data_IF_940456089212
#
_entry.id   IF_940456089212
#
_cell.length_a   1.000
_cell.length_b   1.000
_cell.length_c   1.000
_cell.angle_alpha   90.00
_cell.angle_beta   90.00
_cell.angle_gamma   90.00
#
_symmetry.space_group_name_H-M   'P 1'
#
loop_
_entity.id
_entity.type
_entity.pdbx_description
1 polymer ?
#
# COMPACT_ATOMS: atom_id res chain seq x y z
N UNK A 1 2.82 -25.79 -5.32
CA UNK A 1 2.60 -25.82 -3.98
C UNK A 1 4.09 -25.72 -3.76
N UNK A 2 4.85 -24.39 -3.50
CA UNK A 2 6.44 -23.99 -3.93
C UNK A 2 7.28 -24.90 -2.74
N UNK A 3 6.89 -24.73 -1.41
CA UNK A 3 7.78 -25.09 -0.35
C UNK A 3 7.69 -26.29 0.00
N UNK A 4 9.16 -27.08 0.38
CA UNK A 4 8.62 -28.71 0.82
C UNK A 4 8.35 -28.83 2.75
N UNK A 5 7.90 -29.88 2.69
CA UNK A 5 7.59 -30.07 4.26
C UNK A 5 8.46 -29.53 5.12
N UNK A 6 8.02 -28.94 6.21
CA UNK A 6 8.99 -28.08 6.91
C UNK A 6 9.60 -26.74 6.65
N UNK A 7 9.55 -26.70 5.32
CA UNK A 7 10.09 -25.45 4.57
C UNK A 7 9.58 -23.69 5.33
N UNK A 8 10.32 -22.67 5.25
CA UNK A 8 10.08 -21.92 5.92
C UNK A 8 9.67 -20.60 5.01
N UNK A 9 8.74 -19.48 5.41
CA UNK A 9 8.68 -18.78 4.64
C UNK A 9 8.53 -17.52 5.40
N UNK A 10 8.98 -16.00 4.62
CA UNK A 10 8.93 -14.47 5.45
C UNK A 10 7.98 -13.85 4.19
N UNK A 11 7.17 -12.95 4.15
CA UNK A 11 6.61 -12.05 3.80
C UNK A 11 6.44 -10.48 4.20
N UNK A 12 6.56 -10.04 3.48
CA UNK A 12 6.52 -7.74 4.28
C UNK A 12 5.22 -7.74 3.14
N UNK A 13 4.78 -7.39 3.60
CA UNK A 13 3.30 -6.55 3.36
C UNK A 13 2.56 -5.28 3.71
N UNK A 14 2.33 -4.56 3.37
CA UNK A 14 1.52 -2.82 4.02
C UNK A 14 0.42 -3.58 5.24
N UNK A 15 0.84 -2.98 6.17
CA UNK A 15 -0.75 -2.53 7.30
C UNK A 15 -1.83 -2.38 6.69
N UNK A 16 -2.33 -1.12 7.88
CA UNK A 16 -3.37 -0.57 7.30
C UNK A 16 -3.80 0.22 6.61
N UNK A 17 -4.86 0.91 5.56
CA UNK A 17 -4.50 2.26 4.79
C UNK A 17 -4.00 3.61 5.78
N UNK A 18 -4.46 3.59 6.48
CA UNK A 18 -4.46 4.58 7.91
C UNK A 18 -3.04 4.47 8.53
N UNK A 19 -1.86 3.80 8.62
CA UNK A 19 -1.02 3.84 8.84
C UNK A 19 0.16 3.94 7.43
N UNK A 20 -0.41 3.81 6.34
CA UNK A 20 0.16 4.02 4.66
C UNK A 20 -0.08 5.15 4.19
N UNK A 21 -0.37 6.38 4.95
CA UNK A 21 -0.82 7.33 4.03
C UNK A 21 -0.43 8.04 2.69
N UNK A 22 1.35 7.55 2.83
CA UNK A 22 1.41 7.90 1.44
C UNK A 22 1.33 7.36 -0.07
N UNK A 23 0.54 5.89 0.58
CA UNK A 23 0.03 4.96 -0.94
C UNK A 23 -1.60 5.11 -0.59
N UNK A 24 -2.32 5.41 0.25
CA UNK A 24 -3.52 5.06 0.57
C UNK A 24 -4.65 6.49 0.49
N UNK A 25 -3.58 7.85 0.38
CA UNK A 25 -4.21 8.93 0.16
C UNK A 25 -4.39 9.36 -1.47
N UNK A 26 -3.13 9.08 -2.56
CA UNK A 26 -3.32 8.66 -3.69
C UNK A 26 -4.57 7.70 -4.06
N UNK A 27 -4.40 6.16 -3.84
CA UNK A 27 -5.77 5.43 -4.14
C UNK A 27 -7.09 6.22 -3.77
N UNK A 28 -7.16 6.96 -2.87
CA UNK A 28 -8.20 7.33 -2.15
C UNK A 28 -8.76 8.31 -3.15
N UNK A 29 -8.00 9.33 -3.23
CA UNK A 29 -8.14 10.79 -4.32
C UNK A 29 -8.36 10.17 -6.11
N UNK A 30 -7.64 9.04 -6.60
CA UNK A 30 -8.39 8.59 -7.80
C UNK A 30 -9.28 7.74 -7.96
N UNK A 31 -9.71 7.36 -6.60
CA UNK A 31 -10.78 6.37 -6.68
C UNK A 31 -12.49 7.41 -6.83
N UNK A 32 -11.91 8.58 -5.67
CA UNK A 32 -12.86 9.93 -5.96
C UNK A 32 -13.26 10.25 -7.64
N UNK A 33 -12.26 10.76 -7.84
CA UNK A 33 -12.05 11.71 -9.15
C UNK A 33 -12.75 10.48 -10.57
N UNK A 34 -12.32 9.20 -10.51
CA UNK A 34 -12.65 8.19 -11.35
C UNK A 34 -13.69 7.79 -11.13
N UNK A 35 -14.47 7.83 -9.70
CA UNK A 35 -15.91 7.23 -9.59
C UNK A 35 -15.70 5.78 -9.46
N UNK A 36 -14.75 5.32 -8.90
CA UNK A 36 -14.63 3.73 -8.88
C UNK A 36 -15.45 3.54 -7.54
N UNK A 37 -15.92 1.99 -7.29
CA UNK A 37 -16.83 1.31 -6.57
C UNK A 37 -15.81 1.51 -5.41
N UNK A 38 -15.85 1.50 -4.29
CA UNK A 38 -14.64 0.72 -2.85
C UNK A 38 -14.67 -0.73 -3.54
N UNK A 39 -13.48 -1.50 -3.01
CA UNK A 39 -13.61 -2.56 -3.12
C UNK A 39 -14.19 -3.63 -1.97
N UNK A 40 -14.42 -4.56 -3.05
CA UNK A 40 -15.69 -5.52 -1.47
C UNK A 40 -14.65 -5.92 -0.76
N UNK A 41 -15.23 -6.20 0.64
CA UNK A 41 -14.76 -6.82 1.82
C UNK A 41 -13.94 -8.10 1.32
N UNK A 42 -12.39 -8.45 1.60
CA UNK A 42 -11.74 -9.48 1.01
C UNK A 42 -11.62 -9.19 -0.17
N UNK A 43 -11.70 -8.35 -1.27
CA UNK A 43 -11.54 -8.36 -2.53
C UNK A 43 -9.19 -8.35 -2.01
N UNK A 44 -8.22 -8.84 -3.38
CA UNK A 44 -7.35 -8.56 -2.98
C UNK A 44 -6.84 -7.06 -3.39
N UNK A 45 -6.15 -6.69 -2.07
CA UNK A 45 -5.73 -5.33 -2.46
C UNK A 45 -4.27 -4.74 -1.53
N UNK A 46 -3.42 -3.94 -1.74
CA UNK A 46 -2.26 -3.94 -1.30
C UNK A 46 -2.29 -3.50 0.27
N UNK A 47 -3.49 -3.78 0.57
CA UNK A 47 -3.70 -3.67 2.45
C UNK A 47 -4.32 -5.00 2.83
N UNK A 48 -5.02 -5.77 1.91
CA UNK A 48 -5.75 -6.92 2.16
C UNK A 48 -5.15 -7.71 3.29
N UNK A 49 -4.35 -7.67 4.15
CA UNK A 49 -3.82 -8.69 5.13
C UNK A 49 -3.22 -7.62 5.89
N UNK A 50 -3.91 -6.13 5.92
CA UNK A 50 -3.03 -5.09 7.20
C UNK A 50 -4.15 -5.08 8.28
N UNK A 51 -5.11 -5.91 8.14
CA UNK A 51 -5.77 -5.64 9.97
C UNK A 51 -5.56 -6.80 10.43
N UNK A 52 -5.27 -6.90 11.89
CA UNK A 52 -5.12 -7.73 13.11
C UNK A 52 -5.58 -8.79 12.62
N UNK A 53 -5.24 -9.64 12.81
CA UNK A 53 -5.25 -11.35 12.74
C UNK A 53 -5.17 -11.47 11.07
N UNK A 54 -5.47 -11.24 10.07
CA UNK A 54 -5.97 -11.41 9.01
C UNK A 54 -4.69 -12.16 8.11
N UNK A 55 -3.87 -11.74 8.01
CA UNK A 55 -2.44 -12.37 7.57
C UNK A 55 -2.60 -13.78 8.22
N UNK A 56 -2.41 -13.95 9.84
CA UNK A 56 -2.20 -14.59 10.19
C UNK A 56 -3.37 -15.67 9.81
N UNK A 57 -4.58 -15.87 9.81
CA UNK A 57 -5.67 -16.55 9.67
C UNK A 57 -5.32 -17.24 7.68
N UNK A 58 -4.88 -15.65 7.49
CA UNK A 58 -5.06 -16.03 5.57
C UNK A 58 -4.00 -17.39 5.36
N UNK A 59 -2.48 -16.93 5.95
CA UNK A 59 -1.28 -18.33 6.00
C UNK A 59 -1.76 -19.41 6.55
N UNK A 60 -2.26 -19.42 7.97
CA UNK A 60 -3.04 -20.59 8.94
C UNK A 60 -3.57 -21.49 7.75
N UNK A 61 -4.91 -20.55 7.24
CA UNK A 61 -6.02 -21.60 5.93
C UNK A 61 -5.23 -22.32 4.93
N UNK A 62 -3.74 -21.42 4.85
CA UNK A 62 -3.07 -21.95 3.80
C UNK A 62 -2.16 -23.61 3.98
N UNK A 63 -2.59 -23.78 5.05
CA UNK A 63 -1.58 -24.94 6.00
C UNK A 63 -0.15 -24.38 6.67
N UNK A 64 -0.14 -23.27 6.68
CA UNK A 64 1.39 -23.09 7.47
C UNK A 64 0.97 -23.06 9.18
N UNK A 65 1.62 -23.24 9.60
CA UNK A 65 2.11 -23.13 11.48
C UNK A 65 3.17 -22.30 12.35
N UNK A 66 3.59 -22.13 13.07
CA UNK A 66 4.35 -21.23 14.18
C UNK A 66 4.23 -20.11 13.33
N UNK A 67 2.77 -19.19 12.73
CA UNK A 67 3.31 -17.88 12.02
C UNK A 67 3.13 -16.77 13.15
N UNK A 68 4.26 -16.21 12.89
CA UNK A 68 4.59 -14.58 13.54
C UNK A 68 4.12 -13.90 12.83
N UNK A 69 3.60 -12.81 13.27
CA UNK A 69 2.96 -11.20 12.52
C UNK A 69 4.29 -9.85 13.35
N UNK A 70 4.69 -9.33 12.57
CA UNK A 70 5.25 -8.43 13.59
C UNK A 70 5.29 -7.17 13.23
N UNK A 71 5.07 -5.85 13.63
CA UNK A 71 4.78 -4.64 13.10
C UNK A 71 6.21 -3.53 13.13
N UNK A 72 6.36 -3.58 11.73
CA UNK A 72 7.40 -2.89 11.40
C UNK A 72 6.97 -1.01 11.13
N UNK A 73 7.56 -0.04 11.59
CA UNK A 73 7.72 1.14 11.07
C UNK A 73 8.82 1.28 9.74
N UNK A 74 8.05 1.87 8.90
CA UNK A 74 8.89 2.18 7.59
C UNK A 74 8.91 2.86 6.77
N UNK A 75 8.69 4.44 7.58
CA UNK A 75 8.82 5.42 6.67
C UNK A 75 9.13 5.56 5.22
N UNK A 76 8.75 6.09 4.55
CA UNK A 76 9.07 6.66 3.19
C UNK A 76 9.64 7.90 2.87
N UNK A 77 11.11 8.28 2.90
CA UNK A 77 11.71 9.31 3.11
C UNK A 77 12.35 9.70 1.22
N UNK A 78 12.05 10.89 0.99
CA UNK A 78 11.87 11.08 -0.05
C UNK A 78 12.61 12.82 0.02
N UNK A 79 13.05 13.60 -0.78
CA UNK A 79 13.14 14.59 -1.07
C UNK A 79 11.81 15.51 -0.58
N UNK A 80 11.40 15.23 -1.42
CA UNK A 80 9.93 16.33 -1.30
C UNK A 80 8.69 15.23 -2.21
N UNK A 81 7.17 16.08 -1.44
CA UNK A 81 6.46 15.30 -2.19
C UNK A 81 6.00 15.02 -3.17
N UNK A 82 6.87 16.00 -4.16
CA UNK A 82 6.77 15.84 -5.69
C UNK A 82 7.39 14.78 -6.33
N UNK A 83 8.48 14.50 -5.59
CA UNK A 83 9.65 13.20 -5.70
C UNK A 83 8.57 11.74 -5.13
N UNK A 84 7.69 11.94 -4.31
CA UNK A 84 6.51 10.41 -3.89
C UNK A 84 5.82 10.50 -4.99
N UNK A 85 5.42 11.69 -5.40
CA UNK A 85 4.07 11.53 -6.57
C UNK A 85 5.16 10.70 -7.69
N UNK A 86 6.30 11.27 -8.36
CA UNK A 86 7.22 10.82 -9.51
C UNK A 86 7.11 9.16 -8.88
N UNK A 87 7.57 9.08 -7.55
CA UNK A 87 8.18 7.58 -7.33
C UNK A 87 6.61 6.73 -7.83
N UNK A 88 5.15 7.12 -7.05
CA UNK A 88 4.30 6.64 -7.24
C UNK A 88 3.84 6.20 -9.12
N UNK A 89 3.77 7.18 -9.30
CA UNK A 89 3.50 7.61 -10.74
C UNK A 89 4.53 6.02 -11.66
N UNK A 90 6.11 5.94 -11.61
CA UNK A 90 6.56 4.82 -12.23
C UNK A 90 6.81 3.67 -11.36
N UNK A 91 6.34 3.77 -10.26
CA UNK A 91 6.43 1.93 -9.67
C UNK A 91 5.18 1.55 -8.93
N UNK A 92 3.82 2.80 -9.58
CA UNK A 92 2.53 1.77 -9.25
C UNK A 92 1.73 2.03 -10.27
N UNK A 93 1.72 0.63 -11.31
CA UNK A 93 0.79 0.87 -12.75
C UNK A 93 -0.35 0.99 -12.33
N UNK A 94 -0.65 0.06 -11.05
CA UNK A 94 -1.87 0.17 -10.92
C UNK A 94 -3.26 1.08 -10.58
N UNK A 95 -2.28 2.41 -10.21
CA UNK A 95 -2.50 4.17 -10.45
C UNK A 95 -2.77 4.62 -11.77
N UNK A 96 -1.91 3.95 -12.67
CA UNK A 96 -2.45 4.73 -14.30
C UNK A 96 -3.62 3.86 -14.77
N UNK A 97 -3.93 2.07 -13.93
CA UNK A 97 -4.87 1.42 -14.52
C UNK A 97 -6.40 1.94 -13.96
N UNK A 98 -6.28 3.10 -12.69
CA UNK A 98 -7.20 3.31 -12.11
C UNK A 98 -8.02 4.99 -12.72
N UNK A 99 -6.77 5.11 -13.02
CA UNK A 99 -6.97 6.96 -14.13
C UNK A 99 -7.16 6.50 -15.24
N UNK A 100 -7.51 5.33 -15.85
CA UNK A 100 -7.70 4.90 -17.55
C UNK A 100 -8.43 5.38 -18.09
N UNK A 101 -9.78 6.11 -16.83
CA UNK A 101 -10.86 6.09 -17.55
C UNK A 101 -11.25 7.65 -17.55
N UNK A 102 -10.26 8.36 -17.15
CA UNK A 102 -10.13 9.94 -16.96
C UNK A 102 -9.69 10.73 -18.24
N UNK A 103 -9.57 11.25 -19.07
CA UNK A 103 -9.24 12.42 -19.74
C UNK A 103 -8.23 12.72 -19.16
N UNK A 104 -7.38 13.53 -20.33
CA UNK A 104 -5.87 13.82 -19.83
C UNK A 104 -5.51 15.15 -18.96
N UNK A 105 -6.94 16.56 -19.01
CA UNK A 105 -7.13 17.29 -17.92
C UNK A 105 -7.17 16.62 -16.27
N UNK A 106 -8.48 15.77 -16.64
CA UNK A 106 -9.14 15.24 -15.07
C UNK A 106 -7.52 14.40 -14.51
N UNK A 107 -6.98 13.98 -15.19
CA UNK A 107 -5.92 12.88 -15.19
C UNK A 107 -4.61 14.04 -14.24
N UNK A 108 -4.47 14.89 -15.27
CA UNK A 108 -3.37 16.31 -14.13
C UNK A 108 -3.71 16.42 -12.82
N UNK A 109 -4.97 16.76 -13.39
CA UNK A 109 -5.72 17.42 -11.83
C UNK A 109 -5.62 16.29 -10.66
N UNK A 110 -6.23 15.20 -10.89
CA UNK A 110 -5.94 14.13 -10.37
C UNK A 110 -4.32 13.93 -9.62
N UNK A 111 -3.56 14.31 -10.11
CA UNK A 111 -2.16 13.73 -9.54
C UNK A 111 -1.39 15.72 -9.22
N UNK A 112 -2.06 16.71 -9.28
CA UNK A 112 -1.86 17.83 -8.54
C UNK A 112 -3.08 17.98 -7.22
N UNK A 113 -3.71 17.31 -7.14
CA UNK A 113 -4.53 17.26 -5.83
C UNK A 113 -3.51 16.47 -5.10
N UNK A 114 -3.49 14.82 -5.53
CA UNK A 114 -2.22 13.81 -4.96
C UNK A 114 -0.91 14.70 -4.07
N UNK A 115 -0.35 15.76 -5.12
CA UNK A 115 0.84 16.12 -4.70
C UNK A 115 0.23 17.06 -3.58
N UNK A 116 -0.29 18.07 -3.87
CA UNK A 116 -1.07 19.05 -2.53
C UNK A 116 -1.46 18.18 -1.43
N UNK A 117 -2.12 17.12 -1.59
CA UNK A 117 -2.39 16.59 -0.10
C UNK A 117 -1.40 15.79 0.55
N UNK A 118 0.13 15.38 -0.51
CA UNK A 118 1.46 14.58 0.21
C UNK A 118 2.06 15.73 1.09
N UNK A 119 2.02 16.90 0.31
CA UNK A 119 2.78 18.33 1.35
C UNK A 119 2.74 18.13 2.86
N UNK A 120 1.11 17.36 3.46
CA UNK A 120 1.33 17.64 4.68
C UNK A 120 2.26 16.29 5.25
N UNK A 121 2.68 15.90 4.81
CA UNK A 121 4.58 15.08 5.26
C UNK A 121 6.02 15.41 4.85
N UNK A 122 5.50 16.93 3.95
CA UNK A 122 7.05 17.96 3.66
C UNK A 122 7.07 17.76 5.11
N UNK A 123 8.73 17.89 5.64
CA UNK A 123 9.16 18.14 6.65
C UNK A 123 10.61 19.27 6.69
N UNK A 124 10.86 20.09 7.13
CA UNK A 124 12.05 21.02 6.76
C UNK A 124 13.27 20.40 6.06
N UNK A 125 13.48 19.01 6.48
CA UNK A 125 13.89 18.53 6.29
C UNK A 125 14.11 16.98 5.22
N UNK A 126 12.89 17.22 4.44
CA UNK A 126 12.62 16.71 3.49
C UNK A 126 11.36 16.11 3.45
N UNK A 127 10.74 14.94 2.98
CA UNK A 127 9.20 14.43 2.48
C UNK A 127 9.74 13.10 3.20
N UNK A 128 8.75 12.70 4.58
CA UNK A 128 8.35 11.74 5.52
C UNK A 128 7.13 10.96 5.34
N UNK A 129 6.68 10.10 4.50
CA UNK A 129 5.41 10.15 4.24
C UNK A 129 5.26 8.24 5.63
N UNK A 130 3.97 8.20 5.97
CA UNK A 130 3.72 7.20 6.91
C UNK A 130 3.73 6.06 6.23
N UNK A 131 4.21 5.01 6.39
CA UNK A 131 4.57 3.78 6.07
C UNK A 131 4.83 2.96 7.27
N UNK A 132 4.12 1.65 7.41
CA UNK A 132 4.04 0.75 8.44
C UNK A 132 3.41 -0.73 7.49
N UNK A 133 4.71 -1.99 7.59
CA UNK A 133 5.19 -3.06 7.28
C UNK A 133 4.75 -3.72 8.38
N UNK A 134 4.31 -5.32 7.74
CA UNK A 134 4.22 -6.09 8.56
C UNK A 134 4.74 -7.20 7.95
N UNK A 135 6.12 -8.47 9.16
CA UNK A 135 6.92 -8.99 8.76
C UNK A 135 5.86 -10.41 9.04
N UNK A 136 5.75 -10.97 8.55
CA UNK A 136 5.29 -12.14 8.68
C UNK A 136 6.19 -13.12 8.28
N UNK A 137 5.97 -14.20 9.50
CA UNK A 137 6.72 -15.94 9.01
C UNK A 137 5.91 -16.79 9.50
N UNK A 138 6.24 -18.06 8.57
CA UNK A 138 5.94 -19.37 9.30
C UNK A 138 6.15 -20.64 8.61
N UNK A 139 5.94 -22.18 9.59
CA UNK A 139 6.97 -23.01 8.77
C UNK A 139 5.35 -23.96 8.01
N UNK A 140 5.68 -24.75 7.14
CA UNK A 140 4.96 -25.31 5.82
C UNK A 140 4.60 -26.23 6.27
#
# INVERSE_FOLDING_TARGET
RALRAGGRFSAVVYSTPERNGFFSIPIGIIRRRAQLPPPAPGQPGPFSLGNPGVAEQAFAAAGFRDITVEVVPSPLRLPTAADCVRFERESFGALHQMLSTLDEDAKAAAWQDITEQLTQFETPTGFTGPCEMLVVTGTR
#
